data_IF_663330250422
#
_entry.id   IF_663330250422
#
_cell.length_a   1.000
_cell.length_b   1.000
_cell.length_c   1.000
_cell.angle_alpha   90.00
_cell.angle_beta   90.00
_cell.angle_gamma   90.00
#
_symmetry.space_group_name_H-M   'P 1'
#
loop_
_entity.id
_entity.type
_entity.pdbx_description
1 polymer ?
#
# COMPACT_ATOMS: atom_id res chain seq x y z
N UNK A 1 20.79 20.08 -20.49
CA UNK A 1 21.18 19.10 -18.73
C UNK A 1 19.70 18.85 -18.16
N UNK A 2 20.30 17.22 -18.50
CA UNK A 2 19.13 16.55 -17.57
C UNK A 2 19.02 17.45 -15.78
N UNK A 3 17.87 17.44 -15.37
CA UNK A 3 17.86 17.91 -13.84
C UNK A 3 18.01 16.48 -13.28
N UNK A 4 19.06 16.37 -12.35
CA UNK A 4 19.14 15.18 -11.46
C UNK A 4 17.85 14.91 -10.47
N UNK A 5 17.68 13.66 -10.09
CA UNK A 5 16.57 13.57 -9.16
C UNK A 5 16.87 14.33 -8.36
N UNK A 6 15.47 14.67 -7.54
CA UNK A 6 16.04 15.20 -6.47
C UNK A 6 14.92 14.50 -5.59
N UNK A 7 13.74 13.88 -6.08
CA UNK A 7 12.77 13.13 -5.24
C UNK A 7 12.21 11.85 -5.70
N UNK A 8 11.89 11.11 -5.05
CA UNK A 8 11.44 9.19 -5.20
C UNK A 8 10.26 9.22 -4.22
N UNK A 9 9.27 8.84 -5.44
CA UNK A 9 7.64 8.61 -4.79
C UNK A 9 7.91 7.05 -5.11
N UNK A 10 7.06 6.72 -3.68
CA UNK A 10 6.92 5.49 -3.86
C UNK A 10 5.91 4.91 -3.29
N UNK A 11 5.34 4.31 -3.84
CA UNK A 11 4.20 2.90 -3.69
C UNK A 11 4.60 2.10 -2.48
N UNK A 12 3.47 1.73 -1.54
CA UNK A 12 3.17 1.47 -0.03
C UNK A 12 3.35 -0.60 -0.25
N UNK A 13 2.10 -1.21 -0.62
CA UNK A 13 1.66 -2.06 -0.59
C UNK A 13 2.72 -2.87 -2.01
N UNK A 14 3.18 -4.27 -1.56
CA UNK A 14 4.13 -4.56 -2.62
C UNK A 14 5.75 -4.21 -3.09
N UNK A 15 5.53 -2.42 -2.87
CA UNK A 15 6.90 -1.95 -2.34
C UNK A 15 7.95 -1.49 -1.24
N UNK A 16 7.00 -1.06 -0.24
CA UNK A 16 7.48 -1.00 0.99
C UNK A 16 6.94 -1.66 2.10
N UNK A 17 5.45 -2.20 1.77
CA UNK A 17 5.16 -3.47 3.12
C UNK A 17 4.88 -3.95 2.13
N UNK A 18 4.76 -5.62 3.35
CA UNK A 18 3.77 -6.94 2.28
C UNK A 18 2.83 -7.18 3.61
N UNK A 19 1.42 -7.60 2.85
CA UNK A 19 0.30 -7.67 4.09
C UNK A 19 0.56 -9.56 4.16
N UNK A 20 1.25 -9.43 5.57
CA UNK A 20 1.41 -11.29 5.71
C UNK A 20 -0.24 -12.19 5.49
N UNK A 21 -0.04 -13.33 4.97
CA UNK A 21 -0.88 -14.27 5.41
C UNK A 21 -2.55 -14.09 6.17
N UNK A 22 -3.88 -13.32 5.96
CA UNK A 22 -4.16 -12.85 7.30
C UNK A 22 -5.05 -13.82 7.33
N UNK A 23 -5.50 -15.19 7.03
CA UNK A 23 -6.38 -16.58 7.25
C UNK A 23 -6.15 -17.16 8.13
N UNK A 24 -4.22 -17.31 8.59
CA UNK A 24 -4.01 -17.89 9.66
C UNK A 24 -4.32 -17.24 11.01
N UNK A 25 -4.08 -16.05 11.21
CA UNK A 25 -4.31 -15.03 11.81
C UNK A 25 -6.17 -14.69 12.57
N UNK A 26 -6.49 -14.78 11.57
CA UNK A 26 -8.40 -14.23 11.55
C UNK A 26 -8.74 -15.92 12.08
N UNK A 27 -8.60 -17.18 11.68
CA UNK A 27 -8.86 -18.27 12.16
C UNK A 27 -8.40 -18.50 13.93
N UNK A 28 -7.03 -18.24 13.98
CA UNK A 28 -6.82 -18.18 15.56
C UNK A 28 -7.71 -16.85 16.04
N UNK A 29 -8.49 -16.21 15.69
CA UNK A 29 -9.25 -14.52 16.46
C UNK A 29 -10.26 -14.93 16.83
N UNK A 30 -11.04 -15.96 15.31
CA UNK A 30 -12.31 -16.18 15.26
C UNK A 30 -12.15 -17.42 16.73
N UNK A 31 -11.02 -18.38 16.46
CA UNK A 31 -11.49 -19.34 17.62
C UNK A 31 -11.23 -18.77 19.07
N UNK A 32 -10.80 -18.06 19.48
CA UNK A 32 -10.78 -17.54 20.42
C UNK A 32 -11.71 -16.55 21.00
N UNK A 33 -12.64 -16.41 19.81
CA UNK A 33 -14.00 -16.07 20.02
C UNK A 33 -15.31 -17.31 20.14
N UNK A 34 -14.66 -18.63 20.04
CA UNK A 34 -15.55 -19.53 20.11
C UNK A 34 -16.00 -20.01 18.65
N UNK A 35 -16.05 -19.98 18.04
CA UNK A 35 -15.69 -19.62 16.12
C UNK A 35 -14.66 -20.73 15.45
N UNK A 36 -15.15 -21.87 15.38
CA UNK A 36 -13.92 -22.66 14.48
C UNK A 36 -14.01 -22.83 12.72
N UNK A 37 -13.30 -22.63 12.27
CA UNK A 37 -13.37 -22.17 10.75
C UNK A 37 -11.98 -23.58 10.17
N UNK A 38 -12.18 -23.65 8.65
CA UNK A 38 -10.81 -24.22 8.39
C UNK A 38 -10.58 -22.79 7.61
N UNK A 39 -8.93 -23.23 7.15
CA UNK A 39 -7.90 -22.46 6.89
C UNK A 39 -8.34 -21.63 5.52
N UNK A 40 -8.97 -22.74 4.49
CA UNK A 40 -9.72 -22.52 3.07
C UNK A 40 -11.20 -21.52 3.50
N UNK A 41 -11.89 -21.62 4.58
CA UNK A 41 -12.89 -20.96 5.02
C UNK A 41 -12.86 -19.38 5.43
N UNK A 42 -11.65 -19.47 6.39
CA UNK A 42 -10.68 -17.82 6.40
C UNK A 42 -10.15 -17.05 5.36
N UNK A 43 -9.70 -17.49 4.48
CA UNK A 43 -9.14 -17.36 3.37
C UNK A 43 -10.08 -16.99 2.66
N UNK A 44 -11.41 -17.68 1.90
CA UNK A 44 -12.33 -16.93 1.20
C UNK A 44 -12.67 -15.88 2.01
N UNK A 45 -13.04 -15.87 3.53
CA UNK A 45 -14.29 -14.54 4.03
C UNK A 45 -12.61 -13.22 3.71
N UNK A 46 -11.48 -13.41 3.99
CA UNK A 46 -10.93 -12.44 3.62
C UNK A 46 -10.56 -12.16 2.46
N UNK A 47 -10.39 -13.03 1.52
CA UNK A 47 -10.59 -12.25 0.14
C UNK A 47 -11.81 -11.85 -0.34
N UNK A 48 -12.84 -11.60 0.18
CA UNK A 48 -14.43 -11.00 0.14
C UNK A 48 -14.48 -10.06 1.04
N UNK A 49 -13.46 -9.77 1.67
CA UNK A 49 -13.38 -8.54 2.18
C UNK A 49 -12.22 -7.57 1.18
N UNK A 50 -10.85 -8.59 1.14
CA UNK A 50 -10.05 -7.48 0.34
C UNK A 50 -11.15 -7.23 -1.00
N UNK A 51 -11.18 -7.82 -2.23
CA UNK A 51 -12.12 -7.39 -3.11
C UNK A 51 -13.08 -6.00 -2.74
N UNK A 52 -14.18 -6.28 -1.62
CA UNK A 52 -14.67 -5.40 -1.51
C UNK A 52 -13.81 -3.94 -1.02
N UNK A 53 -12.48 -4.04 -0.24
CA UNK A 53 -12.12 -2.80 -0.24
C UNK A 53 -11.34 -2.00 -1.41
N UNK A 54 -10.65 -3.38 -2.14
CA UNK A 54 -10.31 -2.81 -3.69
C UNK A 54 -11.16 -1.55 -4.51
N UNK A 55 -12.37 -1.83 -4.44
CA UNK A 55 -13.20 -1.61 -5.20
C UNK A 55 -13.71 -0.39 -4.43
N UNK A 56 -13.74 -0.28 -2.98
CA UNK A 56 -14.23 0.66 -2.37
C UNK A 56 -13.53 1.87 -1.41
N UNK A 57 -12.18 1.31 -1.66
CA UNK A 57 -11.08 2.03 -0.75
C UNK A 57 -11.40 3.96 -1.17
N UNK A 58 -11.66 4.22 -1.57
CA UNK A 58 -11.46 5.72 -2.20
C UNK A 58 -12.35 6.31 -1.13
N UNK A 59 -13.66 5.75 -0.64
CA UNK A 59 -14.69 5.70 0.32
C UNK A 59 -13.89 6.29 1.25
N UNK A 60 -12.85 6.02 2.15
CA UNK A 60 -12.06 5.76 3.37
C UNK A 60 -11.52 7.23 3.48
N UNK A 61 -11.58 8.17 2.70
CA UNK A 61 -11.04 9.53 2.98
C UNK A 61 -11.41 10.60 4.25
N UNK A 62 -11.57 9.77 4.99
CA UNK A 62 -11.38 10.65 6.35
C UNK A 62 -11.80 9.10 7.69
N UNK A 63 -11.48 9.82 8.75
CA UNK A 63 -11.86 8.40 9.71
C UNK A 63 -12.77 8.25 9.94
N UNK A 64 -14.09 9.03 9.72
CA UNK A 64 -15.83 8.81 9.80
C UNK A 64 -15.90 7.97 8.40
N UNK A 65 -15.54 8.09 7.45
CA UNK A 65 -15.73 7.55 6.17
C UNK A 65 -14.77 6.29 6.10
N UNK A 66 -13.88 6.33 6.90
CA UNK A 66 -12.94 4.81 6.99
C UNK A 66 -13.82 3.60 8.01
N UNK A 67 -14.41 4.54 8.63
CA UNK A 67 -15.12 3.56 9.87
C UNK A 67 -16.07 2.52 9.09
N UNK A 68 -16.83 3.47 8.83
CA UNK A 68 -17.66 2.99 7.39
C UNK A 68 -17.42 2.29 6.59
N UNK A 69 -16.37 2.47 5.77
CA UNK A 69 -15.64 1.17 4.82
C UNK A 69 -15.23 -0.08 5.39
N UNK A 70 -15.19 -0.16 6.74
CA UNK A 70 -14.51 -0.97 7.37
C UNK A 70 -15.50 -1.83 8.18
N UNK A 71 -16.60 -1.86 8.39
CA UNK A 71 -17.81 -1.70 8.61
C UNK A 71 -18.68 -2.57 7.55
N UNK A 72 -18.44 -2.03 6.59
CA UNK A 72 -18.90 -2.80 5.25
C UNK A 72 -17.66 -4.25 4.92
N UNK A 73 -16.21 -3.79 5.08
CA UNK A 73 -15.88 -4.77 4.75
C UNK A 73 -15.83 -5.94 5.26
N UNK A 74 -16.08 -5.45 7.05
CA UNK A 74 -16.36 -6.63 8.12
C UNK A 74 -17.74 -7.72 7.49
N UNK A 75 -18.56 -6.88 7.25
CA UNK A 75 -19.86 -7.32 7.09
C UNK A 75 -19.76 -8.70 5.97
N UNK A 76 -18.87 -7.80 4.42
CA UNK A 76 -18.79 -8.99 3.37
C UNK A 76 -17.78 -10.03 3.91
N UNK A 77 -16.65 -9.81 4.95
CA UNK A 77 -15.97 -11.25 5.37
C UNK A 77 -16.73 -11.98 6.23
N UNK A 78 -18.09 -11.60 6.87
CA UNK A 78 -19.02 -12.37 8.08
C UNK A 78 -19.73 -12.95 7.25
N UNK A 79 -19.98 -12.50 5.94
CA UNK A 79 -21.29 -12.94 5.12
C UNK A 79 -20.49 -14.35 4.12
N UNK A 80 -19.04 -13.94 4.21
CA UNK A 80 -18.26 -15.59 3.17
C UNK A 80 -17.85 -16.29 3.92
N UNK A 81 -17.77 -15.91 5.56
CA UNK A 81 -17.37 -16.86 6.15
C UNK A 81 -18.62 -18.16 6.69
N UNK A 82 -19.73 -17.39 6.74
CA UNK A 82 -21.46 -18.13 6.96
C UNK A 82 -21.23 -19.01 8.55
N UNK A 83 -21.04 -18.21 9.10
CA UNK A 83 -20.68 -18.58 10.57
C UNK A 83 -21.94 -18.36 11.40
N UNK A 84 -22.83 -19.49 11.76
CA UNK A 84 -24.24 -18.85 12.63
C UNK A 84 -23.89 -18.46 14.03
N UNK A 85 -24.62 -17.47 14.41
CA UNK A 85 -24.07 -16.69 15.64
C UNK A 85 -22.74 -15.96 15.41
N UNK A 86 -21.86 -15.72 14.42
CA UNK A 86 -21.21 -14.66 14.50
C UNK A 86 -21.47 -13.26 14.12
N UNK A 87 -21.49 -12.19 15.15
CA UNK A 87 -21.90 -10.50 15.33
C UNK A 87 -20.79 -10.20 14.38
N UNK A 88 -21.75 -8.45 14.15
CA UNK A 88 -20.68 -8.01 13.10
C UNK A 88 -19.61 -7.66 14.30
N UNK A 89 -19.83 -6.60 15.64
CA UNK A 89 -18.23 -6.68 16.22
C UNK A 89 -17.38 -7.49 16.46
N UNK A 90 -17.47 -8.99 16.60
CA UNK A 90 -16.68 -9.99 16.72
C UNK A 90 -15.82 -9.92 15.38
N UNK A 91 -16.97 -9.84 14.36
CA UNK A 91 -16.15 -10.16 12.75
C UNK A 91 -15.62 -8.89 12.92
N UNK A 92 -16.03 -7.93 12.67
CA UNK A 92 -14.74 -6.71 12.65
C UNK A 92 -13.32 -6.52 13.25
N UNK A 93 -13.71 -6.82 14.71
CA UNK A 93 -12.64 -6.53 15.44
C UNK A 93 -11.24 -8.03 14.82
N UNK A 94 -12.21 -9.00 14.69
CA UNK A 94 -11.44 -10.34 14.08
C UNK A 94 -10.46 -9.74 12.39
N UNK A 95 -11.20 -9.20 11.81
CA UNK A 95 -11.01 -8.49 10.26
C UNK A 95 -9.26 -7.38 10.87
N UNK A 96 -9.92 -6.61 11.47
CA UNK A 96 -8.60 -5.39 11.62
C UNK A 96 -7.38 -6.08 12.36
N UNK A 97 -7.59 -7.05 13.63
CA UNK A 97 -6.70 -7.58 13.74
C UNK A 97 -5.78 -8.38 13.47
N UNK A 98 -6.66 -9.11 12.40
CA UNK A 98 -6.11 -10.14 11.11
C UNK A 98 -5.12 -9.05 10.40
N UNK A 99 -4.84 -8.26 10.11
CA UNK A 99 -4.54 -7.39 9.13
C UNK A 99 -3.08 -6.85 9.70
N UNK A 100 -1.83 -7.49 9.17
CA UNK A 100 -0.91 -7.22 9.74
C UNK A 100 0.63 -6.95 8.59
N UNK A 101 0.80 -5.81 8.53
CA UNK A 101 1.67 -5.01 7.73
C UNK A 101 2.81 -5.17 7.87
N UNK A 102 4.16 -5.74 7.36
CA UNK A 102 5.65 -5.77 7.37
C UNK A 102 6.29 -5.22 6.68
N UNK A 103 7.25 -4.34 6.81
CA UNK A 103 8.30 -3.87 5.68
C UNK A 103 9.34 -4.70 5.35
N UNK A 104 8.94 -4.58 3.80
CA UNK A 104 10.41 -5.58 3.40
C UNK A 104 11.92 -5.31 4.00
N UNK A 105 12.66 -6.51 3.99
CA UNK A 105 14.21 -6.16 4.37
C UNK A 105 14.86 -5.00 4.42
N UNK A 106 14.79 -4.83 3.01
CA UNK A 106 15.83 -4.21 2.06
C UNK A 106 15.13 -2.21 2.26
N UNK A 107 13.80 -1.99 3.09
CA UNK A 107 13.32 -0.69 2.83
C UNK A 107 13.48 -0.16 3.93
N UNK A 108 13.92 -0.24 4.72
CA UNK A 108 14.42 0.46 5.60
C UNK A 108 16.11 1.19 5.55
N UNK A 109 16.87 0.42 5.18
CA UNK A 109 18.43 0.82 4.88
C UNK A 109 18.03 1.35 3.38
N UNK A 110 17.08 1.39 2.47
CA UNK A 110 17.15 2.07 1.08
C UNK A 110 16.45 3.28 1.34
N UNK A 111 15.48 3.44 2.36
CA UNK A 111 14.86 5.18 2.45
C UNK A 111 16.16 6.04 3.40
N UNK A 112 17.01 5.33 4.22
CA UNK A 112 18.14 5.91 5.00
C UNK A 112 18.86 6.45 4.30
N UNK A 113 19.73 5.85 3.15
CA UNK A 113 20.65 5.77 1.79
C UNK A 113 19.84 6.42 1.35
N UNK A 114 18.56 6.99 0.99
CA UNK A 114 18.50 7.68 -0.10
C UNK A 114 18.53 9.46 0.96
N UNK A 115 17.99 9.54 2.08
CA UNK A 115 17.68 10.32 2.78
C UNK A 115 18.85 11.10 2.90
N UNK A 116 19.84 10.15 3.29
CA UNK A 116 21.48 10.78 3.37
C UNK A 116 22.02 11.34 2.04
N UNK A 117 21.79 10.93 0.79
CA UNK A 117 21.71 11.40 -0.15
C UNK A 117 21.14 12.78 -0.60
N UNK A 118 20.29 13.22 0.59
CA UNK A 118 19.53 14.66 0.33
C UNK A 118 18.45 14.42 -0.44
N UNK A 119 17.34 13.43 -0.67
CA UNK A 119 16.54 13.08 -1.05
C UNK A 119 15.30 13.11 -0.60
N UNK A 120 14.40 13.69 -1.01
CA UNK A 120 12.77 13.92 -0.75
C UNK A 120 12.10 13.24 -0.72
N UNK A 121 11.61 12.17 0.28
CA UNK A 121 10.74 10.82 0.09
C UNK A 121 9.16 11.05 0.20
N UNK A 122 8.47 10.95 -0.66
CA UNK A 122 6.94 10.66 -0.55
C UNK A 122 6.40 9.67 -0.87
N UNK A 123 5.40 9.00 -0.05
CA UNK A 123 4.87 7.45 -0.33
C UNK A 123 3.66 8.46 -0.78
N UNK A 124 3.14 7.42 -1.98
CA UNK A 124 2.24 7.41 -3.46
C UNK A 124 1.06 6.31 -3.28
N UNK A 125 0.20 6.01 -2.72
CA UNK A 125 -0.21 4.50 -2.53
C UNK A 125 -1.87 4.65 -2.66
N UNK A 126 -2.65 3.63 -3.61
CA UNK A 126 -4.16 3.15 -3.87
C UNK A 126 -4.35 2.83 -2.51
N UNK A 127 -4.55 3.85 -1.57
CA UNK A 127 -5.45 2.97 -0.06
C UNK A 127 -6.18 4.42 0.55
N UNK A 128 -6.96 3.95 1.44
CA UNK A 128 -7.74 4.88 2.35
C UNK A 128 -7.03 5.78 3.41
N UNK A 129 -7.11 6.58 4.20
CA UNK A 129 -6.40 7.76 4.63
C UNK A 129 -5.89 7.01 5.87
N UNK A 130 -6.20 5.68 6.75
CA UNK A 130 -5.09 4.48 7.65
C UNK A 130 -3.67 4.39 7.11
N UNK A 131 -3.26 4.80 5.95
CA UNK A 131 -2.25 4.42 5.67
C UNK A 131 -0.53 4.80 6.43
N UNK A 132 -0.67 5.60 7.30
CA UNK A 132 -0.24 6.29 8.36
C UNK A 132 0.11 5.61 9.28
N UNK A 133 -1.07 4.70 9.72
CA UNK A 133 -1.35 4.24 10.86
C UNK A 133 -0.58 2.86 10.85
N UNK A 134 -0.17 2.13 9.65
CA UNK A 134 -0.13 0.95 9.18
C UNK A 134 2.10 1.66 8.76
N UNK A 135 2.01 2.61 8.23
CA UNK A 135 3.71 3.11 7.97
C UNK A 135 4.64 3.08 9.79
N UNK A 136 3.61 3.67 10.47
CA UNK A 136 4.36 4.26 11.71
C UNK A 136 4.79 2.77 12.50
N UNK A 137 4.16 1.94 12.66
CA UNK A 137 4.43 1.07 13.13
C UNK A 137 5.92 0.02 12.64
N UNK A 138 5.46 -0.05 11.34
CA UNK A 138 6.62 -0.05 10.25
C UNK A 138 8.09 0.89 10.50
N UNK A 139 8.46 1.92 10.76
CA UNK A 139 9.58 2.82 11.09
C UNK A 139 9.32 3.81 10.09
N UNK A 140 8.66 3.60 8.44
CA UNK A 140 8.76 4.33 7.90
C UNK A 140 8.31 5.81 7.64
N UNK A 141 7.48 6.14 8.52
CA UNK A 141 6.64 7.72 8.57
C UNK A 141 7.87 8.70 9.06
N UNK A 142 9.19 7.85 9.64
CA UNK A 142 10.04 9.06 10.10
C UNK A 142 11.06 9.19 9.28
N UNK A 143 10.90 8.49 8.03
CA UNK A 143 11.99 8.21 7.03
C UNK A 143 11.22 9.22 5.50
N UNK A 144 10.26 9.52 5.27
CA UNK A 144 9.60 10.16 4.42
C UNK A 144 9.13 11.70 4.75
N UNK A 145 9.25 12.10 3.89
CA UNK A 145 8.08 13.72 4.19
C UNK A 145 6.94 13.67 3.77
N UNK A 146 6.62 12.85 3.22
CA UNK A 146 4.40 12.63 3.30
C UNK A 146 4.42 11.42 3.05
N UNK A 147 2.79 11.44 3.09
CA UNK A 147 2.16 10.20 2.50
C UNK A 147 1.01 10.55 1.84
N UNK A 148 0.82 10.44 0.59
CA UNK A 148 -0.22 10.41 -0.01
C UNK A 148 -1.53 9.23 -0.13
N UNK A 149 -2.83 9.68 0.13
CA UNK A 149 -3.40 8.34 -0.36
C UNK A 149 -4.98 8.72 -1.29
N UNK A 150 -4.67 7.78 -1.99
CA UNK A 150 -5.66 8.10 -2.98
C UNK A 150 -6.82 8.63 -2.60
N UNK A 151 -7.60 7.98 -1.30
CA UNK A 151 -8.76 8.50 -1.17
C UNK A 151 -8.72 9.78 -0.77
N UNK A 152 -7.48 10.11 -0.41
CA UNK A 152 -7.68 11.81 0.14
C UNK A 152 -7.80 12.45 -1.16
N UNK A 153 -6.80 11.73 -2.17
CA UNK A 153 -6.49 13.03 -3.56
C UNK A 153 -8.36 12.71 -3.87
N UNK A 154 -8.89 11.64 -3.63
CA UNK A 154 -10.32 11.31 -4.98
C UNK A 154 -9.84 10.62 -5.87
N UNK A 155 -9.29 9.97 -6.20
CA UNK A 155 -8.76 9.32 -7.17
C UNK A 155 -7.47 8.29 -7.13
N UNK A 156 -7.33 7.41 -7.52
CA UNK A 156 -6.60 5.90 -7.46
C UNK A 156 -5.31 6.08 -8.74
N UNK A 157 -4.58 5.96 -8.36
CA UNK A 157 -3.43 5.88 -9.97
C UNK A 157 -4.02 4.74 -10.50
N UNK A 158 -4.02 4.70 -12.23
CA UNK A 158 -2.74 5.63 -12.91
C UNK A 158 -3.66 6.73 -12.63
N UNK A 159 -3.81 7.58 -12.14
CA UNK A 159 -4.82 8.89 -12.15
C UNK A 159 -3.72 9.47 -11.69
N UNK A 160 -3.44 10.91 -12.43
CA UNK A 160 -2.30 11.83 -12.79
C UNK A 160 -2.36 12.65 -11.26
N UNK A 161 -3.31 13.04 -10.86
CA UNK A 161 -3.55 13.18 -9.48
C UNK A 161 -2.92 13.00 -8.46
N UNK A 162 -3.04 11.98 -8.37
CA UNK A 162 -1.83 11.33 -6.96
C UNK A 162 -0.70 11.45 -7.40
N UNK A 163 -0.05 11.13 -8.57
CA UNK A 163 1.21 11.26 -8.47
C UNK A 163 1.59 13.20 -8.29
N UNK A 164 0.66 14.29 -9.02
CA UNK A 164 0.94 15.60 -8.89
C UNK A 164 1.11 16.17 -7.31
N UNK A 165 -0.02 15.72 -6.73
CA UNK A 165 -0.35 15.58 -5.44
C UNK A 165 1.40 15.36 -4.49
N UNK A 166 1.84 13.96 -5.03
CA UNK A 166 3.05 13.84 -4.51
C UNK A 166 4.30 14.73 -4.65
N UNK A 167 4.00 15.17 -5.72
CA UNK A 167 4.87 16.42 -6.58
C UNK A 167 5.31 17.37 -5.63
N UNK A 168 3.93 18.21 -5.86
CA UNK A 168 3.47 19.04 -4.64
C UNK A 168 4.25 19.09 -3.04
N UNK A 169 4.00 18.17 -2.47
CA UNK A 169 4.70 17.73 -1.12
C UNK A 169 6.62 17.61 -1.37
N UNK A 170 6.55 17.09 -2.23
CA UNK A 170 8.60 17.03 -2.80
C UNK A 170 8.66 18.15 -3.10
N UNK A 171 8.04 19.16 -3.49
CA UNK A 171 8.16 20.54 -4.17
C UNK A 171 9.70 20.08 -5.51
N UNK A 172 9.16 18.96 -6.40
CA UNK A 172 9.85 18.55 -7.58
C UNK A 172 8.86 18.70 -8.83
N UNK A 173 9.84 18.97 -9.87
CA UNK A 173 8.93 19.13 -11.26
C UNK A 173 9.55 17.28 -11.20
N UNK A 174 8.30 17.42 -12.16
CA UNK A 174 8.12 15.64 -13.12
C UNK A 174 9.38 15.01 -13.27
N UNK A 175 10.11 16.13 -13.95
CA UNK A 175 11.67 15.33 -14.66
C UNK A 175 12.59 15.34 -12.97
N UNK A 176 12.50 15.68 -12.20
CA UNK A 176 13.27 15.79 -10.80
C UNK A 176 12.60 14.90 -10.25
N UNK A 177 11.89 13.88 -10.28
CA UNK A 177 11.09 12.50 -9.49
C UNK A 177 11.53 11.71 -10.08
N UNK A 178 11.46 10.27 -9.46
CA UNK A 178 11.83 8.71 -9.74
C UNK A 178 10.59 7.97 -9.01
N UNK A 179 9.83 7.66 -9.77
CA UNK A 179 8.28 6.72 -8.99
C UNK A 179 8.85 5.42 -8.76
N UNK A 180 9.33 4.71 -8.12
CA UNK A 180 8.80 3.53 -7.57
C UNK A 180 7.63 2.62 -7.26
N UNK A 181 7.31 1.46 -8.00
CA UNK A 181 5.98 0.96 -7.45
C UNK A 181 6.26 -0.52 -8.04
N UNK A 182 5.54 -1.67 -7.79
CA UNK A 182 5.05 -3.05 -8.15
C UNK A 182 4.22 -3.26 -9.19
N UNK A 183 3.30 -2.19 -9.53
CA UNK A 183 2.78 -2.75 -10.42
C UNK A 183 2.74 -1.64 -11.48
N UNK A 184 2.41 -2.49 -12.70
CA UNK A 184 3.12 -1.74 -14.67
C UNK A 184 1.95 -0.53 -14.47
N UNK A 185 0.67 -0.87 -14.60
CA UNK A 185 -0.04 0.08 -14.76
C UNK A 185 -0.46 1.04 -13.76
N UNK A 186 -0.30 0.87 -12.82
CA UNK A 186 -0.72 1.70 -11.45
C UNK A 186 0.62 2.79 -11.48
N UNK A 187 1.72 2.07 -11.43
CA UNK A 187 2.94 2.44 -10.97
C UNK A 187 3.65 3.30 -12.47
N UNK A 188 3.79 2.20 -13.44
CA UNK A 188 5.10 2.94 -14.40
C UNK A 188 4.11 3.37 -15.26
N UNK A 189 2.94 3.14 -16.07
CA UNK A 189 1.98 3.68 -16.45
C UNK A 189 1.22 4.88 -16.39
N UNK A 190 1.00 4.80 -15.30
CA UNK A 190 0.49 6.19 -14.22
C UNK A 190 1.67 7.45 -14.18
N UNK A 191 2.76 7.17 -13.35
CA UNK A 191 3.54 7.84 -13.15
C UNK A 191 4.48 8.29 -14.93
N UNK A 192 4.10 7.78 -15.58
CA UNK A 192 4.31 8.44 -17.20
C UNK A 192 3.33 9.30 -17.23
N UNK A 193 2.42 8.95 -17.57
CA UNK A 193 1.18 9.73 -18.17
C UNK A 193 1.63 11.12 -17.57
N UNK A 194 1.86 11.36 -16.13
CA UNK A 194 2.14 12.38 -15.21
C UNK A 194 3.81 12.98 -15.62
N UNK A 195 4.51 12.23 -16.43
CA UNK A 195 5.86 12.92 -16.72
C UNK A 195 6.84 12.13 -16.25
N UNK A 196 6.65 11.49 -14.92
CA UNK A 196 7.37 11.22 -13.65
C UNK A 196 7.90 9.89 -14.51
N UNK A 197 9.22 9.82 -14.24
CA UNK A 197 10.00 8.22 -14.46
C UNK A 197 9.86 7.61 -13.48
N UNK A 198 9.65 6.20 -14.21
CA UNK A 198 8.98 4.97 -12.55
C UNK A 198 10.46 3.87 -13.09
N UNK A 199 10.25 3.42 -11.89
CA UNK A 199 11.04 1.91 -12.11
C UNK A 199 9.88 1.02 -11.51
N UNK A 200 10.16 -0.36 -11.94
CA UNK A 200 9.19 -1.32 -11.36
C UNK A 200 10.02 -2.09 -10.42
N UNK A 201 9.51 -2.10 -8.99
CA UNK A 201 9.68 -3.20 -7.36
C UNK A 201 9.08 -4.25 -8.22
N UNK A 202 10.43 -5.72 -9.29
CA UNK A 202 9.72 -7.08 -9.48
C UNK A 202 10.24 -7.79 -8.41
N UNK A 203 9.96 -8.18 -7.22
CA UNK A 203 10.85 -9.01 -6.25
C UNK A 203 11.42 -10.35 -6.35
N UNK A 204 10.30 -10.75 -7.09
CA UNK A 204 9.95 -12.56 -7.23
C UNK A 204 9.62 -12.51 -9.21
N UNK A 205 10.05 -13.84 -9.35
CA UNK A 205 9.30 -14.01 -11.28
C UNK A 205 10.20 -13.42 -12.18
N UNK A 206 9.70 -13.76 -12.96
CA UNK A 206 10.47 -12.45 -14.13
C UNK A 206 10.38 -11.64 -14.47
N UNK A 207 11.31 -10.44 -14.90
CA UNK A 207 11.43 -9.27 -15.17
C UNK A 207 10.59 -8.72 -16.27
N UNK A 208 9.82 -7.92 -16.50
CA UNK A 208 8.92 -7.32 -17.79
C UNK A 208 10.21 -7.19 -18.61
N UNK A 209 10.02 -7.11 -19.80
CA UNK A 209 10.57 -6.64 -21.10
C UNK A 209 10.44 -5.22 -21.34
N UNK A 210 11.09 -4.15 -21.29
CA UNK A 210 11.12 -2.92 -21.62
C UNK A 210 10.80 -1.73 -20.40
N UNK A 211 10.98 -2.42 -19.54
CA UNK A 211 10.41 -1.93 -18.30
C UNK A 211 11.88 -1.35 -16.83
N UNK A 212 12.28 -0.67 -17.22
CA UNK A 212 13.33 -0.47 -15.79
C UNK A 212 13.19 -1.08 -14.53
N UNK A 213 13.63 -1.78 -14.35
CA UNK A 213 12.94 -3.04 -12.72
C UNK A 213 14.24 -3.42 -12.08
N UNK A 214 14.21 -3.11 -10.84
CA UNK A 214 15.05 -3.51 -9.93
C UNK A 214 14.66 -4.91 -8.87
N UNK A 215 14.99 -5.67 -8.15
CA UNK A 215 14.72 -6.36 -7.46
C UNK A 215 14.71 -6.28 -5.91
N UNK A 216 15.45 -4.97 -5.40
CA UNK A 216 15.40 -4.43 -4.40
C UNK A 216 15.73 -3.06 -4.20
N UNK A 217 14.84 -2.44 -3.44
CA UNK A 217 14.87 -0.60 -3.42
C UNK A 217 16.53 -0.40 -3.11
N UNK A 218 17.23 -0.99 -2.47
CA UNK A 218 18.55 -0.94 -2.66
C UNK A 218 19.68 -0.60 -3.78
N UNK A 219 18.87 -1.03 -4.39
CA UNK A 219 19.44 -0.48 -6.21
C UNK A 219 19.17 0.62 -7.15
N UNK A 220 17.97 1.25 -6.13
CA UNK A 220 17.84 2.77 -6.29
C UNK A 220 18.99 3.25 -6.56
N UNK A 221 19.75 3.53 -5.55
CA UNK A 221 20.70 4.54 -5.34
C UNK A 221 21.88 4.73 -6.33
N UNK A 222 22.16 3.24 -7.21
CA UNK A 222 22.71 3.30 -8.53
C UNK A 222 21.55 4.11 -10.04
N UNK A 223 20.30 3.98 -10.19
CA UNK A 223 19.62 4.89 -11.11
C UNK A 223 19.38 6.72 -10.84
N UNK A 224 19.95 7.12 -9.28
CA UNK A 224 19.89 8.10 -9.60
C UNK A 224 21.11 8.92 -9.57
#
# INVERSE_FOLDING_TARGET
>A
MTAGVKAVLLDALGTLVELQPPAPLLRRLLGQAGFHVSEERAAAGFAAEIAYYLDHHLEGSDRERLERLRDRCAEEMRRALVLPGLDHGTARRAMLEALEFRPYPDVLPALSDLRERGMTLVVASNWDCSLPEWLGPAGITELVHGVVTSAEVGAAKPDPRVFERALAIAAAAPSEALHVGDNVDNDVEGAAAAGVRAVLVQRDGELPAGVDTVRSLRELAALL
#
